data_IF_423406830793
#
_entry.id   IF_423406830793
#
_cell.length_a   1.000
_cell.length_b   1.000
_cell.length_c   1.000
_cell.angle_alpha   90.00
_cell.angle_beta   90.00
_cell.angle_gamma   90.00
#
_symmetry.space_group_name_H-M   'P 1'
#
loop_
_entity.id
_entity.type
_entity.pdbx_description
1 polymer ?
#
# COMPACT_ATOMS: atom_id res chain seq x y z
N UNK A 1 -23.50 -15.76 25.26
CA UNK A 1 -23.47 -17.09 24.27
C UNK A 1 -24.51 -16.48 23.26
N UNK A 2 -24.45 -15.83 22.33
CA UNK A 2 -25.07 -15.15 21.35
C UNK A 2 -24.65 -15.89 20.27
N UNK A 3 -25.24 -16.74 18.94
CA UNK A 3 -25.04 -18.04 17.84
C UNK A 3 -25.20 -16.65 16.93
N UNK A 4 -24.05 -16.03 16.23
CA UNK A 4 -23.85 -16.71 14.90
C UNK A 4 -25.41 -16.52 14.17
N UNK A 5 -24.96 -14.87 13.63
CA UNK A 5 -25.80 -14.41 12.68
C UNK A 5 -24.91 -13.74 11.48
N UNK A 6 -24.24 -14.37 10.32
CA UNK A 6 -24.57 -14.23 9.02
C UNK A 6 -24.87 -15.98 7.97
N UNK A 7 -25.85 -16.59 8.38
CA UNK A 7 -26.14 -17.91 7.85
C UNK A 7 -26.64 -17.16 6.49
N UNK A 8 -25.93 -16.92 5.48
CA UNK A 8 -26.74 -17.19 3.64
C UNK A 8 -25.31 -16.59 2.94
N UNK A 9 -24.41 -16.97 3.05
CA UNK A 9 -23.39 -17.45 1.79
C UNK A 9 -22.42 -18.62 1.88
N UNK A 10 -22.81 -19.46 2.47
CA UNK A 10 -21.63 -20.67 2.46
C UNK A 10 -23.13 -22.06 2.37
N UNK A 11 -23.79 -22.19 1.03
CA UNK A 11 -24.21 -23.43 0.65
C UNK A 11 -24.99 -23.34 -0.66
N UNK A 12 -24.08 -23.62 -2.09
CA UNK A 12 -24.40 -23.96 -2.79
C UNK A 12 -23.33 -25.08 -3.04
N UNK A 13 -22.47 -25.40 -2.81
CA UNK A 13 -21.37 -26.69 -3.20
C UNK A 13 -22.08 -28.23 -2.51
N UNK A 14 -22.59 -28.47 -3.32
CA UNK A 14 -23.30 -30.09 -3.68
C UNK A 14 -24.20 -30.65 -2.93
N UNK A 15 -25.17 -30.36 -3.70
CA UNK A 15 -26.86 -31.11 -3.83
C UNK A 15 -26.96 -31.77 -5.04
N UNK A 16 -26.46 -33.03 -5.54
CA UNK A 16 -26.59 -33.79 -6.97
C UNK A 16 -28.25 -33.79 -7.10
N UNK A 17 -28.72 -33.11 -7.86
CA UNK A 17 -29.86 -33.89 -9.27
C UNK A 17 -28.88 -33.17 -10.40
N UNK A 18 -28.63 -33.80 -11.77
CA UNK A 18 -28.40 -33.98 -12.89
C UNK A 18 -27.37 -32.43 -13.42
N UNK A 19 -26.30 -32.62 -14.07
CA UNK A 19 -25.73 -32.32 -15.00
C UNK A 19 -24.94 -30.83 -14.60
N UNK A 20 -23.79 -30.62 -14.85
CA UNK A 20 -23.11 -29.60 -15.12
C UNK A 20 -22.26 -28.93 -13.86
N UNK A 21 -20.87 -28.66 -13.27
CA UNK A 21 -20.43 -28.25 -12.62
C UNK A 21 -20.38 -26.52 -12.51
N UNK A 22 -21.23 -26.05 -11.72
CA UNK A 22 -21.59 -24.79 -11.52
C UNK A 22 -20.22 -23.99 -10.81
N UNK A 23 -19.46 -23.21 -12.05
CA UNK A 23 -18.51 -22.30 -11.35
C UNK A 23 -18.82 -21.63 -10.45
N UNK A 24 -18.36 -21.12 -9.15
CA UNK A 24 -18.87 -20.32 -8.36
C UNK A 24 -19.25 -19.20 -9.03
N UNK A 25 -20.52 -18.91 -8.86
CA UNK A 25 -21.37 -17.21 -9.41
C UNK A 25 -20.55 -16.17 -8.54
N UNK A 26 -19.87 -15.27 -9.92
CA UNK A 26 -18.99 -13.74 -9.25
C UNK A 26 -20.73 -13.04 -8.74
N UNK A 27 -20.00 -12.43 -7.40
CA UNK A 27 -21.17 -11.71 -6.80
C UNK A 27 -21.08 -10.16 -7.61
N UNK A 28 -22.54 -9.72 -8.03
CA UNK A 28 -21.93 -8.27 -8.34
C UNK A 28 -21.05 -7.56 -7.80
N UNK A 29 -20.22 -6.83 -8.67
CA UNK A 29 -19.49 -5.92 -8.20
C UNK A 29 -19.88 -4.12 -8.17
N UNK A 30 -20.04 -3.14 -6.94
CA UNK A 30 -20.16 -3.73 -5.88
C UNK A 30 -20.66 -4.60 -5.07
N UNK A 31 -20.66 -5.63 -4.21
CA UNK A 31 -21.36 -5.92 -3.36
C UNK A 31 -21.82 -5.71 -2.47
N UNK A 32 -22.80 -5.05 -1.77
CA UNK A 32 -23.00 -4.72 -0.61
C UNK A 32 -23.92 -5.87 0.23
N UNK A 33 -23.09 -6.21 1.71
CA UNK A 33 -23.77 -7.40 2.40
C UNK A 33 -24.05 -6.58 3.62
N UNK A 34 -25.65 -6.39 3.93
CA UNK A 34 -26.35 -5.72 4.98
C UNK A 34 -26.34 -7.21 5.52
N UNK A 35 -26.26 -6.99 7.12
CA UNK A 35 -26.39 -7.79 8.11
C UNK A 35 -27.31 -7.67 8.99
N UNK A 36 -28.22 -8.29 9.79
CA UNK A 36 -29.10 -8.22 10.96
C UNK A 36 -29.01 -7.13 11.53
N UNK A 37 -27.65 -6.56 12.07
CA UNK A 37 -27.54 -5.27 12.85
C UNK A 37 -27.60 -4.15 12.13
N UNK A 38 -27.78 -4.41 10.78
CA UNK A 38 -28.20 -2.85 10.19
C UNK A 38 -26.41 -2.31 9.03
N UNK A 39 -25.47 -3.18 9.56
CA UNK A 39 -24.24 -2.96 9.24
C UNK A 39 -24.16 -3.21 7.79
N UNK A 40 -23.66 -2.53 6.53
CA UNK A 40 -23.10 -2.38 5.41
C UNK A 40 -21.93 -2.72 5.16
N UNK A 41 -21.45 -4.00 4.49
CA UNK A 41 -19.63 -4.41 4.05
C UNK A 41 -20.07 -4.02 2.43
N UNK A 42 -19.21 -3.16 2.00
CA UNK A 42 -19.07 -3.46 0.50
C UNK A 42 -18.10 -3.88 0.17
N UNK A 43 -18.22 -5.15 -0.33
CA UNK A 43 -17.30 -6.04 -1.14
C UNK A 43 -17.34 -5.38 -2.45
N UNK A 44 -15.99 -4.85 -3.02
CA UNK A 44 -15.24 -4.33 -3.90
C UNK A 44 -14.33 -5.50 -4.24
N UNK A 45 -14.42 -6.03 -5.88
CA UNK A 45 -13.59 -6.97 -6.82
C UNK A 45 -13.00 -6.07 -7.15
N UNK A 46 -11.53 -5.64 -6.47
CA UNK A 46 -10.32 -4.97 -7.24
C UNK A 46 -9.05 -5.95 -7.30
N UNK A 47 -9.32 -7.30 -7.91
CA UNK A 47 -8.61 -7.91 -8.01
C UNK A 47 -6.87 -7.16 -9.34
N UNK A 48 -5.91 -7.61 -8.24
CA UNK A 48 -4.65 -6.86 -9.34
C UNK A 48 -4.11 -5.40 -9.21
N UNK A 49 -3.16 -5.54 -8.63
CA UNK A 49 -1.88 -4.72 -8.75
C UNK A 49 -1.34 -4.65 -10.58
N UNK A 50 -2.37 -4.21 -11.51
CA UNK A 50 -1.47 -3.60 -12.46
C UNK A 50 -1.59 -1.91 -12.25
N UNK A 51 -0.96 -0.95 -11.62
CA UNK A 51 -1.21 0.24 -12.35
C UNK A 51 -2.21 0.91 -12.05
N UNK A 52 -3.66 0.75 -11.62
CA UNK A 52 -5.06 0.57 -11.99
C UNK A 52 -5.51 0.80 -10.34
N UNK A 53 -4.96 0.91 -9.48
CA UNK A 53 -5.63 2.10 -8.35
C UNK A 53 -4.55 3.45 -8.27
N UNK A 54 -4.05 3.95 -9.37
CA UNK A 54 -3.44 5.37 -9.38
C UNK A 54 -4.71 5.79 -10.45
N UNK A 55 -5.81 5.14 -11.11
CA UNK A 55 -7.00 6.10 -11.78
C UNK A 55 -7.53 6.54 -10.98
N UNK A 56 -7.80 7.33 -9.91
CA UNK A 56 -8.35 8.26 -9.05
C UNK A 56 -7.19 9.25 -8.47
N UNK A 57 -5.87 8.98 -8.84
CA UNK A 57 -5.05 10.34 -8.33
C UNK A 57 -5.30 11.52 -8.59
N UNK A 58 -5.94 12.45 -8.15
CA UNK A 58 -6.27 13.49 -8.26
C UNK A 58 -5.06 14.70 -7.79
N UNK A 59 -5.05 15.92 -8.69
CA UNK A 59 -3.80 16.80 -8.69
C UNK A 59 -2.19 16.36 -9.00
N UNK A 60 -1.74 17.23 -8.47
CA UNK A 60 -0.53 16.63 -8.55
C UNK A 60 0.48 15.54 -7.74
N UNK A 61 1.22 14.39 -8.22
CA UNK A 61 1.36 13.40 -7.17
C UNK A 61 2.96 12.43 -7.94
N UNK A 62 3.45 11.93 -7.25
CA UNK A 62 4.55 11.82 -7.49
C UNK A 62 4.45 9.98 -7.68
N UNK A 63 4.61 8.93 -9.28
CA UNK A 63 5.02 7.60 -8.73
C UNK A 63 6.42 7.52 -8.61
N UNK A 64 7.09 6.81 -8.31
CA UNK A 64 8.52 6.18 -8.02
C UNK A 64 8.62 4.36 -8.30
N UNK A 65 8.92 4.02 -9.55
CA UNK A 65 9.13 2.62 -10.33
C UNK A 65 10.45 2.25 -9.28
N UNK A 66 10.59 1.22 -9.04
CA UNK A 66 11.52 0.90 -7.99
C UNK A 66 12.59 -0.29 -9.05
N UNK A 67 11.55 -1.42 -9.92
CA UNK A 67 11.95 -1.90 -11.00
C UNK A 67 12.78 -1.48 -12.03
N UNK A 68 12.29 -0.38 -12.50
CA UNK A 68 12.58 0.20 -13.52
C UNK A 68 13.82 1.98 -13.11
N UNK A 69 13.50 1.88 -12.23
CA UNK A 69 14.73 2.90 -11.70
C UNK A 69 14.46 4.21 -12.05
N UNK A 70 12.67 4.46 -11.89
CA UNK A 70 12.62 6.46 -12.42
C UNK A 70 11.78 6.46 -11.49
N UNK A 71 11.43 8.19 -11.09
CA UNK A 71 10.27 8.50 -10.27
C UNK A 71 10.08 9.83 -11.75
N UNK A 72 8.80 9.46 -11.95
CA UNK A 72 8.00 10.53 -12.87
C UNK A 72 7.18 11.56 -11.69
N UNK A 73 6.88 12.84 -11.99
CA UNK A 73 6.22 13.60 -11.44
C UNK A 73 4.85 14.31 -12.73
N UNK A 74 3.71 13.85 -12.02
CA UNK A 74 2.21 13.79 -12.60
C UNK A 74 1.74 15.52 -12.21
N UNK A 75 1.00 16.04 -13.57
CA UNK A 75 0.55 17.27 -12.66
C UNK A 75 -1.26 16.83 -13.88
N UNK A 76 -2.12 16.83 -12.56
CA UNK A 76 -3.56 16.45 -13.31
C UNK A 76 -3.09 15.33 -14.19
N UNK A 77 -2.62 14.26 -13.53
CA UNK A 77 -3.00 12.82 -14.02
C UNK A 77 -2.21 12.93 -15.74
N UNK A 78 -1.60 14.40 -15.81
CA UNK A 78 -0.39 13.74 -17.08
C UNK A 78 1.04 13.58 -16.28
N UNK A 79 1.58 12.97 -17.38
CA UNK A 79 3.28 12.62 -16.67
C UNK A 79 4.12 14.19 -17.33
N UNK A 80 4.25 14.77 -16.65
CA UNK A 80 5.15 16.45 -17.25
C UNK A 80 6.66 15.85 -17.24
N UNK A 81 7.06 14.94 -16.02
CA UNK A 81 9.00 14.57 -16.36
C UNK A 81 9.09 13.37 -15.37
N UNK A 82 10.16 13.09 -16.06
CA UNK A 82 10.45 11.60 -15.61
C UNK A 82 12.30 11.61 -15.55
N UNK A 83 12.51 11.06 -14.09
CA UNK A 83 14.09 11.14 -13.86
C UNK A 83 14.48 9.64 -13.50
N UNK A 84 15.83 9.29 -14.14
CA UNK A 84 16.18 8.33 -13.26
C UNK A 84 16.86 8.69 -11.89
N UNK A 85 16.94 7.39 -10.77
CA UNK A 85 16.94 7.37 -9.97
C UNK A 85 17.61 6.35 -9.47
N UNK A 86 18.77 6.67 -8.47
CA UNK A 86 18.82 5.29 -7.42
C UNK A 86 18.12 5.00 -6.48
N UNK A 87 18.12 4.08 -5.92
CA UNK A 87 16.81 3.43 -4.97
C UNK A 87 17.63 2.18 -3.74
N UNK A 88 17.27 2.54 -2.94
CA UNK A 88 17.66 1.47 -1.46
C UNK A 88 18.13 0.46 -1.74
N UNK A 89 19.26 -0.11 -1.45
CA UNK A 89 19.57 -1.52 -1.85
C UNK A 89 19.15 -2.75 -1.16
N UNK A 90 19.04 -4.09 -1.63
CA UNK A 90 18.01 -4.99 -0.93
C UNK A 90 18.35 -4.89 0.83
N UNK A 91 19.21 -5.00 1.31
CA UNK A 91 19.28 -5.05 2.84
C UNK A 91 18.67 -3.58 3.38
N UNK A 92 18.85 -2.07 2.40
CA UNK A 92 18.13 -1.24 2.69
C UNK A 92 16.76 -0.68 2.02
N UNK A 93 15.78 -1.48 1.36
CA UNK A 93 14.98 -1.27 0.47
C UNK A 93 14.71 -0.13 0.96
N UNK A 94 14.40 0.68 -0.65
CA UNK A 94 13.19 1.83 -0.34
C UNK A 94 11.72 1.78 -0.14
N UNK A 95 11.04 2.54 0.48
CA UNK A 95 9.52 1.78 1.32
C UNK A 95 8.91 2.10 0.19
N UNK A 96 8.17 0.91 -0.16
CA UNK A 96 6.77 0.85 -0.81
C UNK A 96 5.91 1.12 -0.11
N UNK A 97 5.19 1.55 -0.96
CA UNK A 97 3.79 2.54 -0.13
C UNK A 97 3.45 3.90 -0.67
N UNK A 98 2.33 4.31 0.31
CA UNK A 98 1.79 5.31 -0.43
C UNK A 98 2.39 7.20 1.08
N UNK A 99 3.31 7.78 0.06
CA UNK A 99 3.69 8.39 1.41
C UNK A 99 3.16 9.92 1.04
N UNK A 100 3.43 10.70 1.55
CA UNK A 100 3.17 12.33 1.53
C UNK A 100 4.59 12.83 1.58
N UNK A 101 4.39 14.08 0.77
CA UNK A 101 5.68 15.09 1.28
C UNK A 101 5.60 16.16 2.26
N UNK A 102 6.26 15.79 3.48
CA UNK A 102 5.97 16.36 5.04
C UNK A 102 7.24 17.46 4.76
N UNK A 103 8.10 17.36 4.27
CA UNK A 103 9.14 18.48 4.41
C UNK A 103 10.26 18.68 3.08
N UNK A 104 10.70 19.64 2.72
CA UNK A 104 10.94 20.33 1.89
C UNK A 104 12.39 21.12 2.42
N UNK A 105 13.09 21.09 2.30
CA UNK A 105 14.47 21.79 2.99
C UNK A 105 15.67 21.94 1.82
N UNK A 106 16.79 22.58 2.06
CA UNK A 106 17.80 22.93 1.12
C UNK A 106 18.83 22.04 1.67
N UNK A 107 20.16 22.05 1.83
CA UNK A 107 21.58 21.20 1.78
C UNK A 107 21.22 21.07 3.30
N UNK A 108 20.95 19.41 3.29
CA UNK A 108 20.17 18.68 4.78
C UNK A 108 21.63 17.95 5.12
N UNK A 109 22.74 17.93 4.51
CA UNK A 109 24.10 17.49 4.93
C UNK A 109 24.78 16.76 3.58
N UNK A 110 26.01 16.63 3.78
CA UNK A 110 26.71 16.88 2.11
C UNK A 110 26.68 15.21 1.49
N UNK A 111 25.81 14.43 1.58
CA UNK A 111 25.41 13.45 1.05
C UNK A 111 24.29 13.58 -0.09
N UNK A 112 22.94 14.49 1.02
CA UNK A 112 21.76 14.71 0.30
C UNK A 112 22.08 15.78 -0.75
N UNK A 113 23.21 16.41 -1.40
CA UNK A 113 22.92 17.25 -2.60
C UNK A 113 22.41 18.37 -2.05
N UNK A 114 21.87 19.17 -3.11
CA UNK A 114 21.37 20.20 -3.59
C UNK A 114 19.44 20.61 -2.36
N UNK A 115 18.80 19.65 -2.43
CA UNK A 115 17.40 19.57 -1.89
C UNK A 115 17.40 18.44 -1.33
N UNK A 116 16.33 18.61 -0.24
CA UNK A 116 15.44 17.62 0.59
C UNK A 116 14.24 17.48 0.37
N UNK A 117 13.72 16.66 -0.19
CA UNK A 117 12.06 16.23 0.25
C UNK A 117 11.87 15.05 1.00
N UNK A 118 11.25 15.61 2.07
CA UNK A 118 11.03 14.36 3.61
C UNK A 118 9.80 14.04 2.83
N UNK A 119 9.36 12.70 3.42
CA UNK A 119 8.49 11.92 3.19
C UNK A 119 8.12 11.23 4.51
N UNK A 120 6.48 10.94 4.96
CA UNK A 120 6.17 10.51 5.73
C UNK A 120 5.98 9.34 6.19
N UNK A 121 7.16 8.32 6.37
CA UNK A 121 7.17 7.16 6.31
C UNK A 121 7.69 6.78 7.74
N UNK A 122 6.84 6.08 8.71
CA UNK A 122 6.77 5.71 10.48
C UNK A 122 8.01 5.30 10.86
N UNK A 123 8.62 4.27 10.32
CA UNK A 123 9.71 3.85 10.76
C UNK A 123 10.94 4.69 10.58
N UNK A 124 11.15 5.93 9.95
CA UNK A 124 12.60 6.01 10.17
C UNK A 124 12.46 7.46 9.11
N UNK A 125 13.65 8.02 8.64
CA UNK A 125 13.86 9.31 7.84
C UNK A 125 14.17 8.70 6.53
N UNK A 126 13.02 9.21 5.53
CA UNK A 126 13.42 8.48 4.28
C UNK A 126 12.90 10.04 3.33
N UNK A 127 13.23 9.84 2.56
CA UNK A 127 12.88 11.45 1.67
C UNK A 127 13.51 10.96 0.11
N UNK A 128 13.36 12.17 -0.86
CA UNK A 128 13.71 12.26 -2.26
C UNK A 128 14.63 13.60 -2.73
N UNK A 129 15.77 13.31 -2.30
CA UNK A 129 16.96 13.95 -2.57
C UNK A 129 18.31 14.19 -3.56
N UNK A 130 18.71 14.88 -4.07
CA UNK A 130 19.93 15.14 -4.33
C UNK A 130 21.36 14.06 -4.22
N UNK A 131 22.29 14.18 -4.50
CA UNK A 131 23.53 13.67 -4.49
C UNK A 131 24.91 14.06 -5.07
N UNK A 132 25.95 13.58 -3.62
CA UNK A 132 27.07 14.26 -4.33
C UNK A 132 27.95 12.56 -5.04
N UNK A 133 27.28 11.71 -5.56
CA UNK A 133 27.68 10.34 -6.23
C UNK A 133 26.80 10.06 -7.26
N UNK A 134 26.69 11.27 -8.01
CA UNK A 134 26.06 11.25 -9.53
C UNK A 134 26.14 9.42 -10.32
N UNK A 135 27.23 9.47 -9.87
CA UNK A 135 27.61 7.98 -11.06
C UNK A 135 26.63 6.85 -10.07
N UNK A 136 26.43 7.25 -9.03
CA UNK A 136 25.40 6.07 -8.67
C UNK A 136 23.34 6.02 -9.01
N UNK A 137 23.43 7.16 -9.48
CA UNK A 137 21.87 7.14 -10.12
C UNK A 137 21.89 5.89 -11.17
N UNK A 138 20.74 5.53 -11.18
CA UNK A 138 20.29 4.57 -11.86
C UNK A 138 20.43 3.39 -11.60
N UNK A 139 21.04 2.60 -9.99
CA UNK A 139 21.24 1.65 -9.48
C UNK A 139 20.86 1.64 -7.94
N UNK A 140 21.08 0.46 -7.45
CA UNK A 140 20.60 0.10 -5.84
C UNK A 140 21.62 0.57 -5.55
N UNK A 141 21.81 1.81 -4.60
CA UNK A 141 23.13 2.07 -3.62
C UNK A 141 22.73 2.70 -2.27
N UNK A 142 21.53 3.20 -2.09
CA UNK A 142 21.01 4.43 -1.10
C UNK A 142 20.69 3.15 0.28
N UNK A 143 20.66 3.76 1.05
CA UNK A 143 19.83 3.19 2.32
C UNK A 143 18.37 3.41 2.35
N UNK A 144 17.81 3.51 1.53
CA UNK A 144 16.13 3.68 1.16
C UNK A 144 15.94 4.97 0.94
N UNK A 145 16.66 6.39 0.97
CA UNK A 145 16.34 7.20 0.22
C UNK A 145 16.27 7.08 -1.13
N UNK A 146 16.14 8.16 -1.83
CA UNK A 146 15.38 7.99 -3.14
C UNK A 146 16.47 9.39 -3.57
N UNK A 147 17.43 8.61 -4.23
CA UNK A 147 18.37 9.83 -5.08
C UNK A 147 18.53 10.44 -7.11
N UNK A 148 18.17 11.51 -6.85
CA UNK A 148 17.92 12.32 -7.86
C UNK A 148 19.75 13.10 -8.11
N UNK A 149 19.98 13.32 -10.06
CA UNK A 149 21.00 14.26 -9.91
C UNK A 149 20.23 15.42 -9.10
N UNK A 150 21.50 16.71 -8.82
CA UNK A 150 20.77 17.80 -8.34
C UNK A 150 20.14 18.60 -8.81
N UNK A 151 20.43 18.93 -10.25
CA UNK A 151 19.79 19.58 -11.34
C UNK A 151 18.06 18.81 -11.39
N UNK A 152 17.97 17.38 -11.08
CA UNK A 152 16.78 17.09 -11.06
C UNK A 152 16.05 17.36 -9.75
N UNK A 153 16.65 17.19 -8.88
CA UNK A 153 15.78 17.23 -7.42
C UNK A 153 15.32 18.67 -7.60
N UNK A 154 16.46 19.62 -7.96
CA UNK A 154 16.08 21.25 -8.12
C UNK A 154 15.05 21.48 -8.78
N UNK A 155 14.45 20.89 -9.79
CA UNK A 155 13.40 20.71 -10.65
C UNK A 155 12.23 20.50 -10.01
N UNK A 156 12.43 18.99 -9.45
CA UNK A 156 11.18 18.34 -8.96
C UNK A 156 11.01 19.38 -7.29
N UNK A 157 11.76 19.74 -6.90
CA UNK A 157 11.54 20.52 -5.58
C UNK A 157 10.89 21.78 -5.81
N UNK A 158 10.91 22.57 -7.12
CA UNK A 158 10.16 23.30 -7.29
C UNK A 158 8.61 23.34 -7.99
N UNK A 159 8.40 21.96 -8.42
CA UNK A 159 6.98 21.43 -9.05
C UNK A 159 6.35 20.92 -7.84
N UNK A 160 6.79 20.32 -6.73
CA UNK A 160 6.24 19.74 -5.46
C UNK A 160 6.13 20.41 -4.52
N UNK A 161 4.25 19.88 -3.60
CA UNK A 161 4.12 21.06 -2.85
C UNK A 161 4.42 20.00 -1.68
N UNK A 162 3.83 20.70 -0.42
CA UNK A 162 4.03 19.97 0.92
C UNK A 162 2.34 19.05 0.98
N UNK A 163 2.09 18.04 1.49
CA UNK A 163 1.13 16.56 1.19
C UNK A 163 1.19 17.00 -0.54
N UNK A 164 2.00 16.78 -1.23
CA UNK A 164 1.99 15.83 -2.79
C UNK A 164 2.25 14.72 -2.49
N UNK A 165 0.98 13.64 -2.92
CA UNK A 165 1.43 12.06 -2.80
C UNK A 165 2.52 12.13 -3.59
N UNK A 166 3.06 10.84 -2.94
CA UNK A 166 4.43 9.88 -3.37
C UNK A 166 3.90 8.26 -2.93
N UNK A 167 3.72 7.98 -4.50
CA UNK A 167 3.94 6.59 -4.53
C UNK A 167 4.96 5.46 -5.16
N UNK A 168 5.08 4.63 -4.45
CA UNK A 168 6.49 3.82 -4.48
C UNK A 168 6.28 2.61 -4.90
N UNK A 169 6.53 2.40 -6.17
CA UNK A 169 6.08 0.68 -6.73
C UNK A 169 7.37 0.27 -6.55
N UNK A 170 6.81 -1.63 -6.08
CA UNK A 170 8.13 -2.43 -6.32
C UNK A 170 7.32 -3.37 -5.36
N UNK A 171 8.06 -4.59 -5.71
CA UNK A 171 8.21 -6.36 -4.97
C UNK A 171 7.92 -5.92 -2.80
N UNK A 172 6.98 -6.46 -2.60
CA UNK A 172 6.18 -6.18 -1.00
C UNK A 172 7.61 -6.84 -0.27
N UNK A 173 7.29 -6.20 0.62
CA UNK A 173 8.50 -7.20 2.04
C UNK A 173 8.14 -7.96 1.92
N UNK A 174 9.26 -9.00 2.44
CA UNK A 174 9.10 -10.27 2.99
C UNK A 174 8.79 -10.17 4.82
N UNK A 175 7.53 -10.92 5.10
CA UNK A 175 6.95 -10.41 6.14
C UNK A 175 7.08 -11.76 6.84
N UNK A 176 8.05 -11.71 8.20
CA UNK A 176 7.36 -12.32 9.33
C UNK A 176 5.99 -12.18 10.16
N UNK A 177 5.12 -13.21 10.10
CA UNK A 177 4.26 -13.01 10.74
C UNK A 177 4.14 -13.10 12.06
N UNK A 178 3.35 -11.60 13.03
CA UNK A 178 4.23 -11.40 14.20
C UNK A 178 2.46 -12.29 15.27
N UNK A 179 2.46 -12.47 16.29
CA UNK A 179 1.62 -12.76 17.14
C UNK A 179 0.41 -12.34 16.85
N UNK A 180 0.24 -11.01 16.80
CA UNK A 180 -1.23 -10.55 16.80
C UNK A 180 -0.20 -8.86 16.74
N UNK A 181 -0.75 -8.23 15.57
CA UNK A 181 -0.85 -6.75 15.08
C UNK A 181 -2.42 -6.10 15.19
N UNK A 182 -2.21 -5.08 15.66
CA UNK A 182 -3.21 -4.00 16.28
C UNK A 182 -2.95 -2.53 15.78
N UNK A 183 -4.21 -1.61 16.35
CA UNK A 183 -3.82 -0.46 16.19
C UNK A 183 -2.67 0.39 16.72
N UNK A 184 -2.14 1.21 15.89
CA UNK A 184 -0.96 1.73 16.34
C UNK A 184 0.15 1.29 16.08
N UNK A 185 -0.13 -0.40 15.59
CA UNK A 185 1.25 -0.49 15.12
C UNK A 185 1.78 -0.25 13.96
N UNK A 186 2.79 0.22 13.60
CA UNK A 186 3.30 0.80 12.05
C UNK A 186 5.00 0.35 11.70
N UNK A 187 4.77 -0.39 10.44
CA UNK A 187 5.98 -0.75 9.99
C UNK A 187 6.12 -1.31 8.68
N UNK A 188 7.15 -1.97 7.93
CA UNK A 188 7.13 -2.80 6.41
C UNK A 188 6.19 -3.44 6.21
N UNK A 189 5.82 -4.76 7.67
CA UNK A 189 5.18 -5.53 7.29
C UNK A 189 3.45 -5.40 7.09
N UNK A 190 3.56 -4.07 8.05
CA UNK A 190 1.63 -3.42 8.14
C UNK A 190 1.59 -2.85 6.63
N UNK A 191 2.53 -2.54 5.62
CA UNK A 191 1.79 -2.60 4.39
C UNK A 191 1.47 -3.73 3.36
N UNK A 192 2.36 -4.94 4.36
CA UNK A 192 2.23 -6.30 2.95
C UNK A 192 0.47 -6.43 3.68
N UNK A 193 -0.15 -6.50 5.16
CA UNK A 193 -0.94 -6.84 5.33
C UNK A 193 -2.01 -6.11 4.69
N UNK A 194 -1.43 -4.21 4.78
CA UNK A 194 -2.70 -3.79 3.94
C UNK A 194 -3.15 -4.28 2.49
N UNK A 195 -1.81 -4.36 2.11
CA UNK A 195 -2.12 -5.33 0.61
C UNK A 195 -2.41 -6.20 0.57
N UNK A 196 -2.39 -7.19 1.35
CA UNK A 196 -3.40 -8.40 1.35
C UNK A 196 -4.33 -8.06 1.46
N UNK A 197 -5.29 -7.23 2.40
CA UNK A 197 -6.49 -6.90 2.73
C UNK A 197 -6.99 -6.46 1.73
N UNK A 198 -6.25 -5.87 0.97
CA UNK A 198 -7.05 -5.15 -0.15
C UNK A 198 -6.99 -6.14 -1.27
N UNK A 199 -6.08 -7.48 -1.51
CA UNK A 199 -6.07 -8.29 -2.62
C UNK A 199 -7.22 -9.36 -2.55
N UNK A 200 -7.93 -9.43 -0.92
CA UNK A 200 -8.82 -10.37 -0.39
C UNK A 200 -10.35 -9.46 -0.44
N UNK A 201 -10.61 -8.02 -1.08
CA UNK A 201 -11.31 -7.32 -1.35
C UNK A 201 -11.75 -6.74 -0.03
N UNK A 202 -10.82 -6.53 0.66
CA UNK A 202 -11.12 -5.71 2.25
C UNK A 202 -10.13 -4.44 2.22
N UNK A 203 -11.04 -3.24 1.82
CA UNK A 203 -9.58 -1.79 1.51
C UNK A 203 -9.48 -1.29 2.80
N UNK A 204 -8.15 -1.33 3.09
CA UNK A 204 -7.63 -1.06 4.53
C UNK A 204 -7.13 1.00 4.31
N UNK A 205 -7.76 1.50 3.65
CA UNK A 205 -7.59 2.57 3.26
C UNK A 205 -5.93 2.81 2.46
N UNK A 206 -5.23 4.07 2.75
CA UNK A 206 -4.36 4.23 2.09
C UNK A 206 -2.73 3.36 2.48
N UNK A 207 -2.14 2.76 1.69
CA UNK A 207 -1.01 1.57 2.45
C UNK A 207 0.88 2.80 2.65
N UNK A 208 -0.08 3.07 3.59
CA UNK A 208 1.04 3.99 4.66
C UNK A 208 1.74 3.40 5.79
N UNK A 209 1.55 1.99 5.66
CA UNK A 209 2.15 1.12 6.93
C UNK A 209 1.84 1.40 8.09
N UNK A 210 0.37 2.07 8.64
CA UNK A 210 0.19 2.20 9.97
C UNK A 210 -1.00 1.41 10.34
N UNK A 211 -1.26 0.79 11.24
CA UNK A 211 -2.88 0.32 10.86
C UNK A 211 -3.51 1.24 11.90
N UNK A 212 -4.11 1.67 10.92
CA UNK A 212 -5.46 3.00 11.60
C UNK A 212 -6.76 2.29 11.69
N UNK A 213 -7.81 3.50 11.74
CA UNK A 213 -8.98 2.89 11.88
C UNK A 213 -9.55 2.59 10.44
N UNK A 214 -8.85 2.75 9.27
CA UNK A 214 -9.62 2.26 8.12
C UNK A 214 -9.00 0.84 7.99
N UNK A 215 -8.15 0.33 8.20
CA UNK A 215 -6.97 -0.79 8.43
C UNK A 215 -8.01 -1.88 9.63
N UNK A 216 -8.32 -1.43 10.61
CA UNK A 216 -9.13 -2.14 11.77
C UNK A 216 -10.55 -2.13 11.03
N UNK A 217 -11.68 -1.57 10.37
CA UNK A 217 -12.51 -1.82 9.80
C UNK A 217 -12.60 -2.87 8.68
N UNK A 218 -11.63 -2.43 7.74
CA UNK A 218 -10.89 -3.80 6.54
C UNK A 218 -10.84 -5.38 7.22
N UNK A 219 -10.30 -4.94 8.32
CA UNK A 219 -9.55 -6.49 9.05
C UNK A 219 -11.45 -7.06 9.76
N UNK A 220 -12.20 -5.97 10.60
CA UNK A 220 -13.42 -6.41 10.77
C UNK A 220 -14.11 -6.71 10.03
N UNK A 221 -14.77 -6.53 8.54
CA UNK A 221 -15.55 -6.77 7.79
C UNK A 221 -14.57 -8.59 7.17
N UNK A 222 -13.01 -8.49 7.44
CA UNK A 222 -12.76 -9.50 6.72
C UNK A 222 -12.60 -10.44 7.84
N UNK A 223 -13.01 -10.38 9.24
CA UNK A 223 -13.52 -11.66 10.18
C UNK A 223 -14.79 -12.25 10.39
N UNK A 224 -15.75 -10.34 9.86
CA UNK A 224 -17.28 -11.10 9.80
C UNK A 224 -17.46 -12.03 8.69
N UNK A 225 -16.76 -11.62 7.71
CA UNK A 225 -16.38 -12.66 6.18
C UNK A 225 -16.54 -14.08 6.40
N UNK A 226 -15.20 -14.33 7.18
CA UNK A 226 -14.58 -15.55 6.98
C UNK A 226 -15.51 -16.56 8.79
N UNK A 227 -16.00 -15.76 9.02
CA UNK A 227 -16.87 -16.32 10.09
C UNK A 227 -15.84 -16.49 11.76
N UNK A 228 -15.23 -15.55 11.57
CA UNK A 228 -14.42 -14.89 13.13
C UNK A 228 -14.91 -14.56 13.84
N UNK A 229 -14.17 -14.44 15.17
CA UNK A 229 -14.39 -13.29 16.14
C UNK A 229 -14.11 -12.48 15.42
N UNK A 230 -14.77 -11.18 15.30
CA UNK A 230 -14.87 -9.63 14.86
C UNK A 230 -13.67 -9.00 15.74
N UNK A 231 -12.19 -9.38 16.59
CA UNK A 231 -11.41 -8.53 17.66
C UNK A 231 -11.16 -7.37 16.73
N UNK A 232 -10.92 -6.74 15.72
CA UNK A 232 -10.30 -5.68 14.97
C UNK A 232 -8.76 -5.83 14.69
N UNK A 233 -8.22 -7.38 14.89
CA UNK A 233 -6.94 -7.20 15.16
C UNK A 233 -6.58 -8.95 13.91
N UNK A 234 -5.59 -8.75 13.82
CA UNK A 234 -5.03 -9.80 13.13
C UNK A 234 -4.18 -10.59 14.20
N UNK A 235 -4.43 -11.99 14.57
CA UNK A 235 -3.93 -13.18 14.69
C UNK A 235 -2.89 -13.74 13.82
N UNK A 236 -2.12 -14.49 14.36
CA UNK A 236 -1.01 -15.46 13.65
C UNK A 236 -2.38 -16.06 12.14
N UNK A 237 -3.08 -16.70 13.08
CA UNK A 237 -4.47 -17.20 12.39
C UNK A 237 -4.83 -17.02 10.69
N UNK A 238 -5.24 -15.04 11.08
CA UNK A 238 -5.71 -14.74 10.30
C UNK A 238 -4.59 -14.01 9.55
N UNK A 239 -3.37 -13.88 9.99
CA UNK A 239 -2.52 -13.29 9.13
C UNK A 239 -2.07 -14.69 7.91
N UNK A 240 -2.16 -15.80 8.07
CA UNK A 240 -2.22 -17.06 7.74
C UNK A 240 -3.52 -17.18 6.48
N UNK A 241 -4.61 -16.49 6.94
CA UNK A 241 -5.43 -16.53 5.83
C UNK A 241 -4.86 -16.06 4.43
N UNK A 242 -4.61 -14.89 5.18
CA UNK A 242 -4.26 -13.45 4.15
C UNK A 242 -2.76 -13.72 3.30
N UNK A 243 -2.56 -15.36 4.00
CA UNK A 243 -1.42 -16.12 2.51
C UNK A 243 -0.13 -15.69 3.37
N UNK A 244 0.26 -15.69 4.67
CA UNK A 244 1.44 -15.05 5.16
C UNK A 244 1.94 -16.52 6.12
N UNK A 245 2.87 -16.91 5.73
CA UNK A 245 3.94 -18.20 6.15
C UNK A 245 5.25 -17.91 7.03
#
# INVERSE_FOLDING_TARGET
MKRWICPLLIVMGGLFFGGVPLMAQELPNPSIITCEDGIEFVIQEKGAIQTGHFGNLKGDYIIVNIKQRRLVFYHQGQPIRSYPVAIGETKTPTPIGEWKVIHKGGKWGNGFGDRWIGLNVPWGIYGIHGTNKPWLIGSYASHGCIRLFNSHVLELYNLVKLGTSVHIIGDLPKVVPRKEVARNNTGRDIIAFQFALRKAGFDPGTVDGRFGAEMEQAVLGMQFFYGLAPTGKLSLNEQMILGFR
#
